data_IF_695848073063
#
_entry.id   IF_695848073063
#
_cell.length_a   1.000
_cell.length_b   1.000
_cell.length_c   1.000
_cell.angle_alpha   90.00
_cell.angle_beta   90.00
_cell.angle_gamma   90.00
#
_symmetry.space_group_name_H-M   'P 1'
#
loop_
_entity.id
_entity.type
_entity.pdbx_description
1 polymer ?
#
# COMPACT_ATOMS: atom_id res chain seq x y z
N UNK A 1 -71.41 13.75 60.79
CA UNK A 1 -71.29 15.07 61.47
C UNK A 1 -70.33 15.78 60.99
N UNK A 2 -71.06 17.31 61.13
CA UNK A 2 -70.32 18.80 60.53
C UNK A 2 -69.03 19.02 61.35
N UNK A 3 -68.36 19.66 60.79
CA UNK A 3 -66.91 20.37 61.43
C UNK A 3 -66.69 21.53 60.22
N UNK A 4 -67.61 22.58 60.04
CA UNK A 4 -67.21 23.71 59.79
C UNK A 4 -67.04 24.71 61.09
N UNK A 5 -65.81 25.83 60.59
CA UNK A 5 -65.66 26.56 59.80
C UNK A 5 -63.98 27.20 60.13
N UNK A 6 -63.45 27.67 59.02
CA UNK A 6 -62.55 28.02 59.55
C UNK A 6 -61.97 30.04 59.17
N UNK A 7 -61.04 30.10 60.45
CA UNK A 7 -60.65 31.79 60.40
C UNK A 7 -60.08 31.90 59.70
N UNK A 8 -59.73 33.19 59.00
CA UNK A 8 -58.58 33.57 57.98
C UNK A 8 -57.18 33.73 58.88
N UNK A 9 -56.19 33.26 59.03
CA UNK A 9 -54.84 33.52 59.57
C UNK A 9 -54.12 34.58 58.33
N UNK A 10 -53.22 35.50 58.50
CA UNK A 10 -53.02 36.70 58.76
C UNK A 10 -51.98 36.26 57.18
N UNK A 11 -52.03 37.02 55.98
CA UNK A 11 -51.44 36.36 54.64
C UNK A 11 -49.44 36.58 55.14
N UNK A 12 -48.40 35.78 55.44
CA UNK A 12 -47.02 36.23 55.15
C UNK A 12 -46.98 36.40 54.10
N UNK A 13 -46.01 37.52 53.77
CA UNK A 13 -46.03 38.26 52.25
C UNK A 13 -44.51 36.46 51.66
N UNK A 14 -44.94 36.67 50.53
CA UNK A 14 -44.18 35.63 49.87
C UNK A 14 -42.46 36.22 49.86
N UNK A 15 -41.75 35.29 50.25
CA UNK A 15 -40.28 35.32 49.80
C UNK A 15 -40.07 35.76 48.43
N UNK A 16 -38.97 36.99 48.54
CA UNK A 16 -38.48 37.61 47.17
C UNK A 16 -38.11 36.28 46.35
N UNK A 17 -38.88 36.14 44.83
CA UNK A 17 -38.25 35.70 43.43
C UNK A 17 -36.40 35.38 43.90
N UNK A 18 -36.71 34.22 43.29
CA UNK A 18 -35.35 33.51 42.49
C UNK A 18 -34.62 34.94 41.90
N UNK A 19 -33.44 35.22 42.43
CA UNK A 19 -32.43 36.48 42.18
C UNK A 19 -32.00 35.59 40.55
N UNK A 20 -32.25 36.17 39.51
CA UNK A 20 -31.75 35.85 37.92
C UNK A 20 -30.83 36.01 38.05
N UNK A 21 -29.79 35.56 37.76
CA UNK A 21 -28.29 35.64 38.15
C UNK A 21 -27.75 36.38 36.66
N UNK A 22 -27.73 37.61 37.03
CA UNK A 22 -26.95 38.55 36.29
C UNK A 22 -26.19 38.34 35.21
N UNK A 23 -26.60 38.06 34.16
CA UNK A 23 -25.25 37.49 32.97
C UNK A 23 -24.34 38.74 32.44
N UNK A 24 -22.88 38.78 33.59
CA UNK A 24 -22.05 39.83 32.97
C UNK A 24 -22.06 40.40 31.86
N UNK A 25 -23.07 41.73 31.43
CA UNK A 25 -22.98 41.97 29.81
C UNK A 25 -21.44 41.79 29.69
N UNK A 26 -21.03 41.34 28.88
CA UNK A 26 -19.42 41.66 28.64
C UNK A 26 -19.41 42.79 27.78
N UNK A 27 -17.85 43.44 28.88
CA UNK A 27 -17.70 44.68 28.15
C UNK A 27 -17.34 45.30 26.76
N UNK A 28 -18.16 45.38 25.69
CA UNK A 28 -17.70 44.81 24.76
C UNK A 28 -17.49 46.64 24.16
N UNK A 29 -16.30 47.15 23.68
CA UNK A 29 -15.88 48.19 23.38
C UNK A 29 -16.16 48.76 22.14
N UNK A 30 -16.69 49.83 22.13
CA UNK A 30 -17.43 50.45 21.01
C UNK A 30 -16.60 50.69 19.62
N UNK A 31 -15.24 50.18 20.01
CA UNK A 31 -14.40 50.64 18.85
C UNK A 31 -14.17 49.70 18.00
N UNK A 32 -14.55 48.09 18.48
CA UNK A 32 -14.83 47.10 17.68
C UNK A 32 -16.01 46.66 17.23
N UNK A 33 -15.53 46.98 15.66
CA UNK A 33 -16.77 46.83 15.19
C UNK A 33 -16.59 45.29 13.88
N UNK A 34 -17.35 44.55 13.71
CA UNK A 34 -17.76 43.72 12.54
C UNK A 34 -17.43 44.66 11.37
N UNK A 35 -16.20 44.09 10.50
CA UNK A 35 -15.65 44.87 9.00
C UNK A 35 -15.81 43.10 8.21
N UNK A 36 -17.30 42.42 8.08
CA UNK A 36 -16.81 41.27 7.20
C UNK A 36 -16.83 41.91 6.03
N UNK A 37 -15.59 40.51 4.69
CA UNK A 37 -15.16 41.20 3.80
C UNK A 37 -16.34 40.28 2.95
N UNK A 38 -16.82 40.45 1.80
CA UNK A 38 -17.38 39.95 0.96
C UNK A 38 -16.08 39.46 -0.32
N UNK A 39 -16.80 37.86 -0.51
CA UNK A 39 -15.19 37.61 -1.13
C UNK A 39 -15.86 36.65 -2.36
N UNK A 40 -17.26 37.79 -2.63
CA UNK A 40 -17.87 36.99 -4.22
C UNK A 40 -17.16 37.68 -5.04
N UNK A 41 -17.48 37.48 -6.44
CA UNK A 41 -16.77 37.89 -8.04
C UNK A 41 -16.96 39.28 -7.58
N UNK A 42 -16.03 40.07 -8.08
CA UNK A 42 -15.94 41.96 -8.39
C UNK A 42 -15.86 42.42 -7.20
N UNK A 43 -16.12 41.46 -6.14
CA UNK A 43 -15.63 42.58 -4.11
C UNK A 43 -14.76 42.34 -4.02
N UNK A 44 -14.49 42.40 -2.53
CA UNK A 44 -13.24 42.09 -1.92
C UNK A 44 -12.07 41.51 -2.83
N UNK A 45 -10.86 41.41 -2.14
CA UNK A 45 -9.48 40.39 -2.76
C UNK A 45 -9.67 39.34 -1.86
N UNK A 46 -9.83 38.07 -2.85
CA UNK A 46 -10.10 36.83 -2.56
C UNK A 46 -8.61 36.20 -1.23
N UNK A 47 -9.30 35.55 -0.34
CA UNK A 47 -7.84 35.38 0.58
C UNK A 47 -7.34 34.43 -0.37
N UNK A 48 -5.95 34.13 0.19
CA UNK A 48 -5.34 33.10 0.24
C UNK A 48 -6.06 31.87 0.04
N UNK A 49 -5.80 30.90 -0.90
CA UNK A 49 -6.55 29.36 -1.19
C UNK A 49 -5.07 28.71 -1.16
N UNK A 50 -5.70 27.40 -1.42
CA UNK A 50 -5.11 26.35 -1.69
C UNK A 50 -4.77 26.34 -3.21
N UNK A 51 -3.80 26.46 -4.01
CA UNK A 51 -3.57 26.44 -5.03
C UNK A 51 -2.35 25.11 -5.63
N UNK A 52 -2.42 24.21 -4.90
CA UNK A 52 -1.55 23.16 -5.41
C UNK A 52 -2.23 22.39 -6.21
N UNK A 53 -3.51 22.34 -6.90
CA UNK A 53 -3.82 21.73 -8.13
C UNK A 53 -3.52 22.74 -9.18
N UNK A 54 -4.08 23.81 -9.09
CA UNK A 54 -3.36 24.91 -10.06
C UNK A 54 -2.13 25.27 -10.16
N UNK A 55 -1.40 25.26 -9.65
CA UNK A 55 0.43 25.32 -9.31
C UNK A 55 0.79 24.62 -10.87
N UNK A 56 1.72 25.44 -11.41
CA UNK A 56 2.48 25.20 -12.65
C UNK A 56 4.02 24.19 -12.00
N UNK A 57 3.98 23.30 -12.15
CA UNK A 57 4.09 21.87 -11.69
C UNK A 57 5.81 21.94 -12.52
N UNK A 58 6.87 21.84 -11.66
CA UNK A 58 8.19 21.45 -12.47
C UNK A 58 7.98 20.26 -13.83
N UNK A 59 8.74 20.62 -14.72
CA UNK A 59 8.81 20.00 -16.05
C UNK A 59 8.93 17.84 -15.25
N UNK A 60 9.92 17.71 -14.77
CA UNK A 60 9.91 16.17 -14.01
C UNK A 60 8.47 15.86 -12.91
N UNK A 61 7.84 16.31 -12.07
CA UNK A 61 6.90 16.08 -11.61
C UNK A 61 5.40 15.99 -12.66
N UNK A 62 5.15 16.82 -13.77
CA UNK A 62 4.92 16.71 -15.00
C UNK A 62 4.87 15.39 -15.64
N UNK A 63 6.19 15.39 -16.26
CA UNK A 63 6.24 14.13 -16.90
C UNK A 63 5.77 12.22 -15.85
N UNK A 64 6.10 12.36 -14.41
CA UNK A 64 6.03 11.49 -14.08
C UNK A 64 4.68 11.45 -13.57
N UNK A 65 3.92 12.52 -13.90
CA UNK A 65 2.46 12.42 -13.55
C UNK A 65 2.32 12.05 -14.98
N UNK A 66 2.38 12.42 -15.90
CA UNK A 66 1.96 12.04 -16.69
C UNK A 66 2.24 10.72 -17.32
N UNK A 67 3.05 10.61 -17.08
CA UNK A 67 3.88 8.92 -17.43
C UNK A 67 2.65 7.89 -16.62
N UNK A 68 2.56 8.00 -15.54
CA UNK A 68 1.43 7.38 -14.85
C UNK A 68 -0.05 7.32 -14.84
N UNK A 69 -0.75 8.26 -15.64
CA UNK A 69 -1.92 8.51 -16.39
C UNK A 69 -2.24 8.03 -17.38
N UNK A 70 -0.90 7.92 -18.51
CA UNK A 70 -0.77 7.47 -19.61
C UNK A 70 -1.01 5.42 -19.50
N UNK A 71 -0.33 5.39 -18.25
CA UNK A 71 -0.18 3.70 -18.34
C UNK A 71 -1.55 3.34 -17.74
N UNK A 72 -2.44 4.27 -17.06
CA UNK A 72 -4.14 3.94 -16.85
C UNK A 72 -4.71 4.41 -17.91
N UNK A 73 -4.30 5.07 -19.10
CA UNK A 73 -5.19 5.21 -20.18
C UNK A 73 -5.01 4.27 -21.27
N UNK A 74 -3.42 3.66 -21.25
CA UNK A 74 -3.97 3.34 -22.39
C UNK A 74 -4.09 1.37 -22.06
N UNK A 75 -4.62 0.73 -23.03
CA UNK A 75 -4.58 -0.70 -23.18
C UNK A 75 -3.26 -1.48 -22.84
N UNK A 76 -3.19 -2.26 -21.56
CA UNK A 76 -2.02 -2.77 -20.92
C UNK A 76 -1.71 -3.87 -21.41
N UNK A 77 -0.83 -4.70 -21.94
CA UNK A 77 -0.66 -6.26 -22.06
C UNK A 77 -0.53 -6.83 -21.19
N UNK A 78 -1.17 -8.28 -21.61
CA UNK A 78 -1.19 -8.75 -20.31
C UNK A 78 0.18 -9.06 -19.04
N UNK A 79 1.30 -9.55 -20.24
CA UNK A 79 2.79 -9.28 -19.74
C UNK A 79 3.39 -8.47 -18.48
N UNK A 80 2.67 -7.55 -18.76
CA UNK A 80 2.89 -6.19 -18.10
C UNK A 80 1.84 -5.90 -17.19
N UNK A 81 0.52 -6.44 -17.40
CA UNK A 81 -0.47 -5.80 -16.29
C UNK A 81 -0.21 -6.76 -15.21
N UNK A 82 0.11 -8.18 -15.13
CA UNK A 82 -0.05 -9.15 -14.21
C UNK A 82 0.86 -8.40 -13.29
N UNK A 83 1.91 -7.88 -13.56
CA UNK A 83 2.49 -6.48 -12.17
C UNK A 83 1.78 -5.82 -11.92
N UNK A 84 0.78 -5.77 -12.17
CA UNK A 84 -0.28 -4.28 -11.20
C UNK A 84 -0.98 -5.44 -9.86
N UNK A 85 -0.92 -6.64 -10.32
CA UNK A 85 -1.50 -7.33 -9.33
C UNK A 85 -0.93 -8.62 -8.44
N UNK A 86 -0.35 -7.17 -7.48
CA UNK A 86 0.77 -7.55 -6.18
C UNK A 86 0.06 -8.73 -5.06
N UNK A 87 0.92 -9.17 -4.30
CA UNK A 87 0.23 -10.04 -2.98
C UNK A 87 0.05 -9.40 -2.35
N UNK A 88 -1.25 -9.45 -1.25
CA UNK A 88 -2.13 -8.98 -0.11
C UNK A 88 -1.09 -8.50 1.00
N UNK A 89 -1.25 -8.08 1.51
CA UNK A 89 -0.78 -6.94 2.88
C UNK A 89 -0.16 -8.11 3.60
N UNK A 90 -1.36 -9.25 4.16
CA UNK A 90 -0.75 -10.02 4.94
C UNK A 90 0.23 -11.33 4.89
N UNK A 91 -0.03 -11.66 3.99
CA UNK A 91 0.74 -12.93 2.93
C UNK A 91 2.04 -12.13 2.55
N UNK A 92 2.44 -11.07 2.30
CA UNK A 92 3.28 -10.30 2.11
C UNK A 92 4.27 -9.96 3.21
N UNK A 93 3.21 -10.07 4.67
CA UNK A 93 4.10 -9.47 6.19
C UNK A 93 4.99 -10.77 6.03
N UNK A 94 3.70 -12.12 6.28
CA UNK A 94 4.03 -13.18 6.58
C UNK A 94 5.65 -14.15 5.78
N UNK A 95 5.24 -13.83 4.65
CA UNK A 95 6.78 -14.21 3.41
C UNK A 95 8.03 -13.01 3.84
N UNK A 96 8.01 -11.67 4.01
CA UNK A 96 8.45 -11.04 4.59
C UNK A 96 9.62 -11.37 5.74
N UNK A 97 8.47 -11.59 6.98
CA UNK A 97 9.21 -12.25 8.19
C UNK A 97 10.09 -13.56 8.29
N UNK A 98 9.59 -14.35 7.46
CA UNK A 98 10.40 -15.34 7.14
C UNK A 98 11.41 -15.85 5.93
N UNK A 99 11.34 -14.80 5.23
CA UNK A 99 12.63 -14.00 4.36
C UNK A 99 13.86 -13.20 5.10
N UNK A 100 13.00 -12.53 6.59
CA UNK A 100 14.21 -11.93 7.16
C UNK A 100 15.35 -13.00 8.18
N UNK A 101 14.66 -14.19 8.22
CA UNK A 101 15.53 -15.19 9.12
C UNK A 101 16.61 -15.62 8.29
N UNK A 102 16.34 -15.90 7.07
CA UNK A 102 17.32 -16.26 5.44
C UNK A 102 17.90 -15.16 4.75
N UNK A 103 18.43 -14.14 5.63
CA UNK A 103 18.89 -12.59 5.07
C UNK A 103 20.69 -13.30 5.04
N UNK A 104 21.24 -12.78 3.73
CA UNK A 104 22.52 -13.18 3.50
C UNK A 104 23.35 -12.55 4.42
N UNK A 105 24.33 -12.60 4.96
CA UNK A 105 25.19 -12.27 5.56
C UNK A 105 25.57 -10.65 5.24
N UNK A 106 25.99 -9.77 6.43
CA UNK A 106 26.85 -8.27 5.77
C UNK A 106 28.33 -8.59 5.48
N UNK A 107 28.70 -7.77 4.90
CA UNK A 107 30.36 -7.14 4.83
C UNK A 107 30.55 -7.60 6.29
N UNK A 108 30.47 -7.26 7.21
CA UNK A 108 31.41 -7.22 8.50
C UNK A 108 30.97 -8.26 8.78
N UNK A 109 30.25 -8.57 8.96
CA UNK A 109 29.83 -10.69 9.56
C UNK A 109 30.33 -11.43 8.82
N UNK A 110 30.67 -11.33 7.64
CA UNK A 110 31.65 -12.03 6.69
C UNK A 110 32.94 -12.05 6.82
N UNK A 111 33.39 -10.35 7.32
CA UNK A 111 34.81 -10.30 7.89
C UNK A 111 34.74 -10.95 9.21
N UNK A 112 34.00 -10.67 9.88
CA UNK A 112 34.41 -11.83 11.25
C UNK A 112 33.95 -13.17 11.69
N UNK A 113 33.39 -13.99 10.86
CA UNK A 113 33.50 -15.04 10.03
C UNK A 113 34.96 -15.76 9.39
N UNK A 114 35.27 -15.05 8.42
CA UNK A 114 36.68 -15.33 7.96
C UNK A 114 37.92 -14.87 8.99
N UNK A 115 37.84 -14.50 9.75
CA UNK A 115 38.38 -13.96 10.87
C UNK A 115 38.32 -15.24 11.92
N UNK A 116 37.71 -15.48 12.32
CA UNK A 116 37.57 -16.57 13.48
C UNK A 116 37.58 -17.84 12.66
N UNK A 117 37.56 -18.15 11.56
CA UNK A 117 37.96 -19.44 10.58
C UNK A 117 39.46 -19.23 10.48
N UNK A 118 40.16 -18.27 10.49
CA UNK A 118 41.44 -18.33 10.30
C UNK A 118 42.33 -18.01 11.41
N UNK A 119 41.59 -17.56 12.58
CA UNK A 119 42.32 -18.22 13.92
C UNK A 119 41.96 -19.43 14.39
N UNK A 120 41.67 -20.17 14.38
CA UNK A 120 40.98 -21.59 14.32
C UNK A 120 41.74 -22.20 13.52
N UNK A 121 42.04 -22.01 12.17
CA UNK A 121 43.19 -22.77 11.47
C UNK A 121 44.59 -22.52 12.02
N UNK A 122 45.24 -21.12 12.18
CA UNK A 122 46.47 -21.20 12.83
C UNK A 122 46.18 -21.41 14.32
N UNK A 123 45.56 -21.70 14.90
CA UNK A 123 45.29 -22.12 16.21
C UNK A 123 45.41 -23.94 16.22
N UNK A 124 46.01 -24.45 15.20
CA UNK A 124 46.15 -25.88 14.59
C UNK A 124 44.65 -26.73 14.29
N UNK A 125 43.70 -26.57 14.32
CA UNK A 125 42.70 -27.48 13.99
C UNK A 125 42.30 -27.86 12.45
N UNK A 126 43.01 -27.67 11.52
CA UNK A 126 42.92 -27.76 10.09
C UNK A 126 42.02 -27.08 9.74
N UNK A 127 41.58 -27.19 8.21
CA UNK A 127 40.64 -26.41 7.72
C UNK A 127 39.28 -27.08 7.70
N UNK A 128 38.32 -27.33 8.67
CA UNK A 128 37.09 -28.02 8.71
C UNK A 128 35.64 -27.53 7.46
N UNK A 129 35.41 -28.61 6.26
CA UNK A 129 33.58 -27.84 5.69
C UNK A 129 32.85 -27.67 6.41
N UNK A 130 32.72 -26.12 6.95
CA UNK A 130 31.26 -25.78 7.54
C UNK A 130 30.16 -25.92 6.43
N UNK A 131 29.36 -27.19 7.17
CA UNK A 131 27.67 -26.82 6.36
C UNK A 131 27.50 -25.45 5.73
N UNK A 132 26.91 -25.50 4.58
CA UNK A 132 26.70 -23.80 3.96
C UNK A 132 25.41 -23.62 4.45
N UNK A 133 24.74 -22.28 5.76
CA UNK A 133 23.46 -22.35 6.03
C UNK A 133 22.34 -21.97 4.60
N UNK A 134 21.57 -22.15 4.98
CA UNK A 134 20.64 -21.49 3.57
C UNK A 134 20.61 -20.21 3.67
N UNK A 135 20.03 -19.54 2.56
CA UNK A 135 20.40 -18.27 2.37
C UNK A 135 19.32 -17.76 1.38
N UNK A 136 18.62 -16.81 1.44
CA UNK A 136 17.86 -15.99 -0.27
C UNK A 136 18.76 -16.06 -0.91
N UNK A 137 18.39 -16.55 -2.43
CA UNK A 137 19.02 -16.24 -3.59
C UNK A 137 18.53 -14.98 -3.98
N UNK A 138 19.62 -13.82 -4.67
CA UNK A 138 18.73 -12.51 -5.22
C UNK A 138 19.70 -12.56 -5.96
N UNK A 139 19.11 -11.56 -7.68
CA UNK A 139 19.30 -11.12 -8.49
C UNK A 139 18.56 -12.06 -9.71
N UNK A 140 18.57 -11.15 -10.44
CA UNK A 140 17.83 -11.90 -11.77
C UNK A 140 18.38 -13.66 -12.38
N UNK A 141 19.78 -13.01 -12.50
CA UNK A 141 20.19 -14.03 -13.39
C UNK A 141 20.59 -15.30 -12.10
N UNK A 142 20.89 -15.38 -11.13
CA UNK A 142 21.13 -16.28 -10.03
C UNK A 142 19.29 -16.64 -10.04
N UNK A 143 18.30 -16.21 -9.59
CA UNK A 143 16.98 -17.00 -9.83
C UNK A 143 16.86 -17.32 -11.06
N UNK A 144 17.20 -17.10 -12.06
CA UNK A 144 16.41 -17.81 -13.66
C UNK A 144 17.49 -19.18 -13.38
N UNK A 145 18.34 -19.10 -13.74
CA UNK A 145 19.68 -19.99 -13.50
C UNK A 145 19.09 -21.26 -12.43
N UNK A 146 18.19 -20.42 -11.20
CA UNK A 146 17.99 -21.81 -10.29
C UNK A 146 16.57 -22.06 -10.24
N UNK A 147 15.61 -21.36 -11.34
CA UNK A 147 14.15 -21.74 -11.39
C UNK A 147 14.33 -22.59 -12.72
N UNK A 148 15.40 -22.80 -13.83
CA UNK A 148 15.61 -23.37 -14.59
C UNK A 148 16.32 -24.71 -14.35
N UNK A 149 17.19 -24.60 -13.10
CA UNK A 149 17.30 -26.08 -12.47
C UNK A 149 16.40 -27.05 -11.81
N UNK A 150 15.31 -26.08 -11.43
CA UNK A 150 14.34 -26.47 -10.33
C UNK A 150 14.81 -26.97 -9.09
N UNK A 151 15.53 -25.82 -8.35
CA UNK A 151 16.68 -25.72 -7.58
C UNK A 151 15.43 -24.74 -6.35
N UNK A 152 14.91 -23.77 -7.14
CA UNK A 152 13.83 -22.68 -6.31
C UNK A 152 12.70 -23.24 -5.95
N UNK A 153 12.39 -22.75 -4.31
CA UNK A 153 11.45 -23.49 -4.10
C UNK A 153 9.90 -22.40 -3.79
N UNK A 154 10.56 -21.42 -3.95
CA UNK A 154 9.68 -19.81 -4.29
C UNK A 154 10.39 -18.63 -4.59
N UNK A 155 9.83 -18.10 -5.64
CA UNK A 155 10.07 -16.72 -6.57
C UNK A 155 9.45 -16.00 -5.69
N UNK A 156 10.13 -14.62 -5.84
CA UNK A 156 9.57 -13.38 -5.40
C UNK A 156 10.07 -12.31 -6.27
N UNK A 157 8.97 -11.64 -7.13
CA UNK A 157 9.45 -10.59 -7.49
C UNK A 157 8.84 -9.55 -7.59
N UNK A 158 9.82 -7.99 -7.41
CA UNK A 158 9.35 -6.87 -7.63
C UNK A 158 8.27 -6.21 -8.55
N UNK A 159 7.17 -5.70 -8.04
CA UNK A 159 6.40 -4.84 -9.17
C UNK A 159 6.93 -3.81 -9.88
N UNK A 160 8.07 -3.49 -8.95
CA UNK A 160 8.06 -1.80 -9.52
C UNK A 160 9.40 -1.87 -10.41
N UNK A 161 10.20 -3.36 -10.90
CA UNK A 161 11.06 -2.70 -11.94
C UNK A 161 11.29 -2.12 -12.98
N UNK A 162 12.22 -0.77 -13.35
CA UNK A 162 12.35 -0.70 -14.00
C UNK A 162 13.76 -0.52 -14.95
N UNK A 163 14.27 -1.07 -15.72
CA UNK A 163 13.38 -1.49 -17.03
C UNK A 163 12.40 -3.12 -16.37
N UNK A 164 11.26 -2.66 -17.29
CA UNK A 164 10.26 -3.97 -16.55
C UNK A 164 11.10 -5.29 -17.35
N UNK A 165 11.99 -4.87 -18.98
CA UNK A 165 11.97 -6.66 -19.43
C UNK A 165 12.79 -7.35 -18.65
N UNK A 166 13.73 -6.87 -17.76
CA UNK A 166 14.12 -7.67 -16.48
C UNK A 166 13.30 -8.75 -16.54
N UNK A 167 12.45 -8.73 -16.04
CA UNK A 167 11.75 -9.49 -14.99
C UNK A 167 9.96 -10.04 -15.76
N UNK A 168 10.16 -9.74 -16.98
CA UNK A 168 8.44 -9.77 -17.78
C UNK A 168 8.09 -11.54 -18.45
N UNK A 169 9.77 -11.88 -18.58
CA UNK A 169 9.93 -13.41 -18.55
C UNK A 169 9.72 -14.43 -17.28
N UNK A 170 9.95 -14.22 -16.05
CA UNK A 170 10.43 -14.36 -15.08
C UNK A 170 8.75 -15.34 -14.79
N UNK A 171 7.24 -14.46 -14.92
CA UNK A 171 6.42 -15.67 -13.97
C UNK A 171 6.32 -16.92 -15.16
N UNK A 172 6.29 -16.56 -16.70
CA UNK A 172 5.89 -17.78 -17.38
C UNK A 172 6.88 -18.37 -17.41
N UNK A 173 8.69 -18.56 -17.17
CA UNK A 173 9.44 -19.35 -16.19
C UNK A 173 9.27 -20.02 -15.50
N UNK A 174 9.24 -19.42 -14.39
CA UNK A 174 8.08 -20.24 -12.84
C UNK A 174 7.37 -21.31 -13.49
N UNK A 175 6.35 -20.81 -13.84
CA UNK A 175 4.88 -21.78 -14.53
C UNK A 175 5.72 -22.73 -15.07
N UNK A 176 6.54 -22.45 -16.66
CA UNK A 176 6.62 -23.50 -17.07
C UNK A 176 7.41 -24.70 -15.93
N UNK A 177 8.72 -24.10 -14.93
CA UNK A 177 9.37 -24.94 -14.84
C UNK A 177 8.57 -25.66 -13.37
N UNK A 178 7.05 -25.51 -13.41
CA UNK A 178 6.43 -25.56 -12.58
C UNK A 178 7.34 -24.92 -10.75
N UNK A 179 8.08 -24.00 -10.55
CA UNK A 179 7.84 -23.09 -9.56
C UNK A 179 6.88 -21.85 -9.63
N UNK A 180 6.81 -22.25 -7.96
CA UNK A 180 5.58 -21.00 -7.69
C UNK A 180 6.40 -20.06 -7.15
N UNK A 181 5.50 -18.57 -7.78
CA UNK A 181 5.98 -17.49 -7.79
C UNK A 181 5.02 -16.32 -7.51
N UNK A 182 5.33 -15.13 -6.86
CA UNK A 182 4.57 -14.17 -6.41
C UNK A 182 5.45 -12.88 -6.73
N UNK A 183 4.31 -11.90 -6.79
CA UNK A 183 5.18 -10.46 -7.13
C UNK A 183 4.48 -9.11 -5.71
N UNK A 184 5.67 -9.03 -5.14
CA UNK A 184 5.38 -8.09 -4.13
C UNK A 184 5.51 -7.07 -4.51
N UNK A 185 4.86 -6.23 -3.40
CA UNK A 185 5.12 -4.23 -3.81
C UNK A 185 6.44 -3.86 -3.01
N UNK A 186 7.13 -3.26 -3.81
CA UNK A 186 8.36 -2.81 -3.25
C UNK A 186 9.66 -3.36 -3.55
N UNK A 187 10.55 -2.77 -4.65
CA UNK A 187 11.78 -3.81 -4.66
C UNK A 187 12.51 -3.25 -3.65
N UNK A 188 12.24 -1.78 -3.26
CA UNK A 188 13.25 -1.52 -2.18
C UNK A 188 13.25 -2.02 -0.83
N UNK A 189 12.04 -2.57 -0.68
CA UNK A 189 11.89 -3.59 0.18
C UNK A 189 12.42 -5.21 -0.02
N UNK A 190 12.17 -5.54 -0.60
CA UNK A 190 13.64 -6.86 -1.74
C UNK A 190 14.88 -6.28 -1.34
N UNK A 191 14.95 -5.45 -1.27
CA UNK A 191 16.66 -5.01 -1.36
C UNK A 191 17.37 -4.83 -0.05
N UNK A 192 16.44 -4.48 0.85
CA UNK A 192 16.41 -4.08 2.46
C UNK A 192 16.77 -5.42 3.09
N UNK A 193 15.99 -6.51 2.66
CA UNK A 193 16.51 -7.82 3.06
C UNK A 193 17.48 -8.64 2.79
N UNK A 194 18.27 -8.45 1.40
CA UNK A 194 19.60 -8.09 1.35
C UNK A 194 20.67 -7.80 1.06
N UNK A 195 20.52 -5.98 1.96
CA UNK A 195 21.57 -5.56 2.28
C UNK A 195 21.91 -4.11 0.79
N UNK A 196 21.29 -4.28 -0.05
CA UNK A 196 21.11 -3.17 -1.22
C UNK A 196 20.37 -2.63 -1.35
N UNK A 197 20.08 -1.44 -1.92
CA UNK A 197 19.43 -0.18 -2.10
C UNK A 197 18.10 -1.01 -2.86
N UNK A 198 18.09 -1.56 -3.56
CA UNK A 198 16.94 -2.10 -4.25
C UNK A 198 17.59 -3.86 -5.20
N UNK A 199 16.38 -4.70 -4.80
CA UNK A 199 16.29 -6.07 -5.96
C UNK A 199 15.59 -6.49 -6.37
N UNK A 200 15.63 -6.50 -7.57
CA UNK A 200 14.61 -7.49 -8.44
C UNK A 200 13.60 -8.97 -8.11
N UNK A 201 13.96 -9.42 -7.73
CA UNK A 201 13.81 -10.81 -7.61
C UNK A 201 14.98 -11.59 -6.51
N UNK A 202 14.16 -12.06 -6.05
CA UNK A 202 14.67 -12.87 -4.83
C UNK A 202 13.90 -14.57 -4.50
N UNK A 203 14.92 -15.50 -4.26
CA UNK A 203 14.15 -17.14 -4.18
C UNK A 203 14.56 -17.53 -3.33
N UNK A 204 13.62 -18.84 -2.29
CA UNK A 204 13.97 -19.41 -1.29
C UNK A 204 14.61 -20.76 -2.48
N UNK A 205 15.51 -21.45 -2.14
CA UNK A 205 15.82 -22.29 -2.41
C UNK A 205 16.06 -23.97 -1.27
N UNK A 206 16.54 -23.37 -0.06
CA UNK A 206 16.36 -24.67 1.03
C UNK A 206 15.69 -23.46 2.17
N UNK A 207 15.20 -24.50 3.19
CA UNK A 207 14.83 -23.38 4.36
C UNK A 207 15.27 -24.77 5.61
N UNK A 208 15.47 -24.35 6.99
CA UNK A 208 15.51 -25.11 7.72
C UNK A 208 14.08 -25.71 8.27
N UNK A 209 14.26 -26.91 9.03
CA UNK A 209 13.40 -27.94 8.94
C UNK A 209 12.19 -27.58 9.90
N UNK A 210 12.49 -26.71 10.99
CA UNK A 210 11.44 -25.80 11.93
C UNK A 210 10.72 -24.69 10.91
N UNK A 211 11.10 -24.31 9.38
CA UNK A 211 9.87 -23.31 9.03
C UNK A 211 9.79 -24.02 7.64
N UNK A 212 10.28 -25.19 7.48
CA UNK A 212 9.00 -25.58 5.70
C UNK A 212 7.81 -25.69 5.74
N UNK A 213 7.36 -25.60 7.15
CA UNK A 213 5.87 -25.58 7.68
C UNK A 213 5.15 -24.58 7.11
N UNK A 214 6.09 -23.28 7.73
CA UNK A 214 5.62 -22.21 7.33
C UNK A 214 5.49 -21.22 6.16
N UNK A 215 6.77 -21.71 5.45
CA UNK A 215 7.17 -21.51 3.86
C UNK A 215 6.29 -22.99 3.03
N UNK A 216 5.69 -24.14 2.96
CA UNK A 216 4.56 -25.04 2.70
C UNK A 216 3.41 -23.94 2.56
N UNK A 217 2.72 -23.67 3.77
CA UNK A 217 1.39 -22.84 3.75
C UNK A 217 1.43 -21.32 3.14
N UNK A 218 2.69 -20.74 2.70
CA UNK A 218 2.59 -19.73 2.26
C UNK A 218 3.10 -20.17 0.31
N UNK A 219 3.57 -21.20 -0.13
CA UNK A 219 3.84 -21.79 -1.00
C UNK A 219 2.28 -21.65 -1.87
N UNK A 220 1.51 -22.78 -0.78
CA UNK A 220 0.21 -23.15 -1.32
C UNK A 220 -0.69 -22.07 -1.38
N UNK A 221 -0.76 -21.10 -0.61
CA UNK A 221 -1.39 -20.10 -1.17
C UNK A 221 -1.45 -18.69 -2.04
N UNK A 222 0.23 -19.07 -2.47
CA UNK A 222 1.00 -17.84 -3.32
C UNK A 222 0.52 -18.89 -5.09
N UNK A 223 0.50 -20.27 -4.64
CA UNK A 223 0.28 -20.86 -5.82
C UNK A 223 -1.00 -21.07 -6.48
N UNK A 224 -2.06 -20.89 -5.14
CA UNK A 224 -3.40 -20.59 -5.92
C UNK A 224 -3.63 -19.07 -6.37
N UNK A 225 -3.33 -18.24 -6.15
CA UNK A 225 -2.88 -16.56 -6.25
C UNK A 225 -2.60 -16.55 -7.83
N UNK A 226 -1.36 -17.07 -8.27
CA UNK A 226 -0.64 -17.08 -9.31
C UNK A 226 -0.04 -17.54 -10.33
N UNK A 227 -0.07 -19.07 -9.55
CA UNK A 227 0.82 -20.21 -11.15
C UNK A 227 -0.78 -20.97 -11.36
N UNK A 228 -1.41 -21.15 -10.42
CA UNK A 228 -2.94 -21.84 -11.02
C UNK A 228 -3.72 -21.05 -12.01
N UNK A 229 -3.98 -19.71 -11.73
CA UNK A 229 -4.42 -18.77 -12.01
C UNK A 229 -3.57 -18.09 -13.17
N UNK A 230 -2.86 -18.78 -14.11
CA UNK A 230 -1.85 -18.20 -14.90
C UNK A 230 -2.85 -17.55 -16.30
N UNK A 231 -3.33 -19.03 -16.72
CA UNK A 231 -4.49 -18.55 -18.19
C UNK A 231 -5.59 -17.37 -17.92
N UNK A 232 -6.13 -17.12 -17.20
CA UNK A 232 -6.79 -15.94 -16.55
C UNK A 232 -5.47 -14.57 -17.18
N UNK A 233 -4.89 -14.49 -15.98
CA UNK A 233 -3.43 -13.76 -15.92
C UNK A 233 -2.76 -13.14 -17.62
N UNK A 234 -2.52 -14.32 -17.64
CA UNK A 234 -2.47 -14.44 -19.62
C UNK A 234 -3.27 -13.82 -20.41
N UNK A 235 -4.42 -13.61 -20.48
CA UNK A 235 -5.50 -13.02 -20.92
C UNK A 235 -6.22 -11.83 -20.88
N UNK A 236 -5.75 -11.39 -19.71
CA UNK A 236 -6.60 -10.45 -19.12
C UNK A 236 -5.43 -9.33 -19.14
N UNK A 237 -6.49 -8.14 -20.40
CA UNK A 237 -5.61 -7.11 -20.74
C UNK A 237 -5.54 -6.18 -19.51
N UNK A 238 -4.80 -5.07 -19.18
CA UNK A 238 -5.02 -4.24 -18.13
C UNK A 238 -5.46 -2.72 -18.55
N UNK A 239 -5.67 -1.87 -17.44
CA UNK A 239 -6.16 -0.53 -17.60
C UNK A 239 -7.11 -0.47 -18.38
N UNK A 240 -7.13 0.60 -19.69
CA UNK A 240 -8.28 1.42 -20.19
C UNK A 240 -9.48 1.99 -19.39
N UNK A 241 -8.70 2.87 -18.03
CA UNK A 241 -9.48 3.53 -17.67
C UNK A 241 -10.02 5.22 -17.91
N UNK A 242 -10.90 5.73 -18.09
CA UNK A 242 -11.04 6.84 -18.72
C UNK A 242 -10.84 7.92 -17.28
N UNK A 243 -11.04 9.30 -17.39
CA UNK A 243 -10.39 10.47 -16.87
C UNK A 243 -12.08 10.48 -16.14
N UNK A 244 -11.53 10.71 -14.41
CA UNK A 244 -13.23 11.05 -13.71
C UNK A 244 -13.76 12.43 -14.44
N UNK A 245 -13.50 13.20 -15.03
CA UNK A 245 -14.38 14.67 -15.19
C UNK A 245 -15.56 13.39 -16.54
N UNK A 246 -14.42 12.78 -17.23
CA UNK A 246 -14.96 11.67 -18.43
C UNK A 246 -15.80 10.49 -18.17
N UNK A 247 -15.76 10.23 -16.91
CA UNK A 247 -16.63 9.12 -16.27
C UNK A 247 -18.23 10.20 -16.09
N UNK A 248 -17.61 11.29 -15.18
CA UNK A 248 -18.79 11.50 -14.74
C UNK A 248 -19.94 12.59 -15.76
N UNK A 249 -18.99 12.89 -17.14
CA UNK A 249 -19.76 13.17 -18.18
C UNK A 249 -20.98 12.47 -18.72
N UNK A 250 -20.39 11.11 -18.84
CA UNK A 250 -20.96 9.60 -19.11
C UNK A 250 -22.09 9.58 -18.37
N UNK A 251 -21.94 9.44 -16.99
CA UNK A 251 -22.95 8.90 -16.08
C UNK A 251 -23.76 10.20 -15.60
N UNK A 252 -23.36 11.23 -16.22
CA UNK A 252 -24.65 12.22 -16.51
C UNK A 252 -25.75 12.04 -17.42
N UNK A 253 -24.99 11.37 -18.24
CA UNK A 253 -25.66 11.25 -19.67
C UNK A 253 -26.91 10.20 -19.73
N UNK A 254 -25.60 9.03 -19.40
CA UNK A 254 -26.74 8.15 -19.00
C UNK A 254 -27.77 7.96 -17.79
N UNK A 255 -27.42 8.65 -17.09
CA UNK A 255 -28.40 8.79 -15.52
C UNK A 255 -30.05 9.87 -16.67
N UNK A 256 -29.61 11.09 -17.08
CA UNK A 256 -30.67 11.14 -18.34
C UNK A 256 -31.25 10.28 -18.98
N UNK A 257 -30.67 9.81 -19.92
CA UNK A 257 -31.92 8.86 -20.86
C UNK A 257 -32.54 7.41 -19.61
N UNK A 258 -31.90 7.29 -19.06
CA UNK A 258 -32.31 6.70 -17.88
C UNK A 258 -33.78 6.92 -17.46
N UNK A 259 -33.72 8.33 -17.16
CA UNK A 259 -34.75 8.68 -16.69
C UNK A 259 -35.84 9.40 -17.87
N UNK A 260 -35.14 9.22 -18.83
CA UNK A 260 -36.48 9.68 -19.89
C UNK A 260 -37.28 8.08 -20.33
N UNK A 261 -35.76 7.13 -20.48
CA UNK A 261 -36.77 5.56 -20.53
C UNK A 261 -37.77 5.30 -19.52
N UNK A 262 -37.43 5.50 -18.79
CA UNK A 262 -38.41 5.27 -17.59
C UNK A 262 -39.61 5.90 -17.24
N UNK A 263 -39.63 7.31 -18.21
CA UNK A 263 -40.51 8.10 -18.04
C UNK A 263 -41.41 8.07 -19.62
N UNK A 264 -40.78 7.11 -20.45
CA UNK A 264 -41.59 6.49 -21.61
C UNK A 264 -42.13 5.18 -21.41
N UNK A 265 -41.84 4.61 -20.55
CA UNK A 265 -42.38 3.31 -20.16
C UNK A 265 -43.79 2.85 -19.18
N UNK A 266 -43.72 4.52 -18.67
CA UNK A 266 -45.14 4.78 -17.80
C UNK A 266 -46.22 5.06 -18.50
#
# INVERSE_FOLDING_TARGET
MPKGKKAKGKKVAPAPAVVKKQEAKKVVNPLFEKRPKNFGIGQDIQPKRDLTRFVKWPRYIRLQRQRAILYKRLKVPPAINQFTQALNRQIATQLLKLAHKYRPETKQEKKQRLLARAEKKAAGKGDVPTKRPPVLRAGVNTVTTLVENKKAQLVVIAHDVDPRELVVFLPALCRKMGVPYCIIKGKARLGRLVHRKTCTTVAFTQVNSEDKGALAKLVEAIRTNYNDRYDEIRRHWGSNVLGPKSVARIAKLEKAKAKELATKLR
#
